data_IF_834105031617
#
_entry.id   IF_834105031617
#
_cell.length_a   1.000
_cell.length_b   1.000
_cell.length_c   1.000
_cell.angle_alpha   90.00
_cell.angle_beta   90.00
_cell.angle_gamma   90.00
#
_symmetry.space_group_name_H-M   'P 1'
#
loop_
_entity.id
_entity.type
_entity.pdbx_description
1 polymer ?
#
# COMPACT_ATOMS: atom_id res chain seq x y z
N UNK A 1 -30.81 16.28 9.52
CA UNK A 1 -29.94 16.55 9.62
C UNK A 1 -28.88 15.18 10.05
N UNK A 2 -28.07 14.68 9.38
CA UNK A 2 -27.56 13.50 9.26
C UNK A 2 -25.84 13.92 9.50
N UNK A 3 -25.24 13.29 11.04
CA UNK A 3 -23.93 13.72 10.83
C UNK A 3 -22.67 12.94 10.22
N UNK A 4 -22.34 13.38 9.47
CA UNK A 4 -21.58 13.45 8.07
C UNK A 4 -20.30 13.64 8.51
N UNK A 5 -19.48 13.09 9.83
CA UNK A 5 -18.55 13.43 10.54
C UNK A 5 -17.84 15.00 10.96
N UNK A 6 -19.06 15.96 10.61
CA UNK A 6 -18.64 17.46 10.78
C UNK A 6 -19.02 17.91 12.81
N UNK A 7 -19.22 16.74 13.51
CA UNK A 7 -20.08 17.29 14.68
C UNK A 7 -18.63 17.62 15.12
N UNK A 8 -18.93 18.56 16.18
CA UNK A 8 -17.91 19.53 16.97
C UNK A 8 -16.92 18.43 18.36
N UNK A 9 -17.81 17.17 18.22
CA UNK A 9 -17.32 16.09 18.76
C UNK A 9 -16.64 15.26 17.75
N UNK A 10 -16.33 15.55 16.70
CA UNK A 10 -15.48 14.45 15.51
C UNK A 10 -14.29 14.06 16.69
N UNK A 11 -13.97 12.19 16.19
CA UNK A 11 -13.05 11.95 16.84
C UNK A 11 -11.35 12.46 16.34
N UNK A 12 -10.63 12.73 17.68
CA UNK A 12 -9.47 13.25 17.31
C UNK A 12 -8.43 12.72 16.55
N UNK A 13 -7.85 14.02 15.69
CA UNK A 13 -6.42 12.87 14.99
C UNK A 13 -5.40 12.51 15.67
N UNK A 14 -5.69 11.08 15.34
CA UNK A 14 -4.47 9.81 16.07
C UNK A 14 -3.85 8.84 15.45
N UNK A 15 -2.23 8.76 15.97
CA UNK A 15 -1.56 7.89 15.31
C UNK A 15 -0.03 9.09 14.55
N UNK A 16 0.57 7.93 14.16
CA UNK A 16 1.80 7.97 13.83
C UNK A 16 1.69 8.26 12.04
N UNK A 17 0.46 8.71 11.51
CA UNK A 17 0.30 8.80 10.13
C UNK A 17 0.83 10.32 9.54
N UNK A 18 0.54 10.57 8.24
CA UNK A 18 0.38 11.99 7.46
C UNK A 18 -0.31 12.97 8.30
N UNK A 19 -1.12 12.29 9.32
CA UNK A 19 -2.05 13.76 10.41
C UNK A 19 -1.28 14.02 11.51
N UNK A 20 -0.20 13.11 11.78
CA UNK A 20 0.19 13.25 13.02
C UNK A 20 1.58 14.46 12.25
N UNK A 21 2.26 14.01 11.09
CA UNK A 21 3.21 14.95 10.48
C UNK A 21 2.57 16.33 10.39
N UNK A 22 1.75 16.75 10.05
CA UNK A 22 0.29 17.72 9.46
C UNK A 22 0.42 18.61 10.76
N UNK A 23 0.21 17.58 12.39
CA UNK A 23 0.14 18.51 13.58
C UNK A 23 1.53 18.86 13.85
N UNK A 24 2.45 18.41 13.77
CA UNK A 24 3.64 19.00 14.15
C UNK A 24 4.14 19.51 13.68
N UNK A 25 3.83 19.92 11.90
CA UNK A 25 4.47 21.11 11.32
C UNK A 25 3.65 22.38 11.66
N UNK A 26 2.64 21.99 12.67
CA UNK A 26 1.65 23.27 12.62
C UNK A 26 0.77 23.54 11.60
N UNK A 27 0.60 22.63 10.41
CA UNK A 27 -0.49 22.96 9.30
C UNK A 27 -1.99 22.98 10.00
N UNK A 28 -2.01 21.75 10.68
CA UNK A 28 -3.40 21.55 11.25
C UNK A 28 -3.14 22.32 12.75
N UNK A 29 -3.69 23.17 13.06
CA UNK A 29 -3.85 24.17 14.28
C UNK A 29 -4.61 23.07 16.02
N UNK A 30 -5.42 22.05 15.35
CA UNK A 30 -5.83 21.32 16.59
C UNK A 30 -6.00 19.84 15.98
N UNK A 31 -5.92 18.73 16.75
CA UNK A 31 -6.47 17.93 16.53
C UNK A 31 -7.90 17.64 16.01
N UNK A 32 -8.56 18.38 16.41
CA UNK A 32 -10.00 18.17 15.92
C UNK A 32 -10.00 19.20 14.71
N UNK A 33 -9.11 19.73 14.26
CA UNK A 33 -9.22 20.42 12.56
C UNK A 33 -10.38 19.49 11.72
N UNK A 34 -10.68 20.33 11.07
CA UNK A 34 -11.80 20.18 10.07
C UNK A 34 -10.97 20.05 8.63
N UNK A 35 -9.93 18.97 8.46
CA UNK A 35 -8.90 18.63 7.26
C UNK A 35 -9.32 17.97 6.39
N UNK A 36 -9.49 18.08 5.30
CA UNK A 36 -10.58 16.92 3.95
C UNK A 36 -9.12 15.46 3.94
N UNK A 37 -8.85 14.88 5.08
CA UNK A 37 -8.32 13.86 4.79
C UNK A 37 -8.47 13.06 3.32
N UNK A 38 -10.42 12.60 3.68
CA UNK A 38 -10.34 11.81 2.68
C UNK A 38 -10.37 12.20 0.69
N UNK A 39 -9.98 13.54 0.74
CA UNK A 39 -9.63 14.04 -0.82
C UNK A 39 -7.61 13.56 -0.70
N UNK A 40 -7.56 13.32 -0.02
CA UNK A 40 -6.02 13.36 0.10
C UNK A 40 -5.91 11.70 0.04
N UNK A 41 -6.01 11.16 0.66
CA UNK A 41 -6.46 9.29 0.63
C UNK A 41 -6.97 8.72 -0.84
N UNK A 42 -8.20 9.58 -1.07
CA UNK A 42 -9.01 9.03 -2.80
C UNK A 42 -7.80 10.08 -3.68
N UNK A 43 -6.89 10.92 -3.85
CA UNK A 43 -6.01 11.36 -4.52
C UNK A 43 -4.98 10.65 -4.69
N UNK A 44 -4.21 10.17 -3.59
CA UNK A 44 -3.10 9.27 -3.75
C UNK A 44 -3.32 7.55 -3.90
N UNK A 45 -4.50 7.04 -3.00
CA UNK A 45 -4.57 5.55 -2.95
C UNK A 45 -5.28 5.40 -4.26
N UNK A 46 -6.02 6.12 -5.55
CA UNK A 46 -6.67 5.77 -6.30
C UNK A 46 -5.77 5.35 -7.96
N UNK A 47 -4.59 6.16 -7.66
CA UNK A 47 -3.70 6.28 -8.90
C UNK A 47 -3.02 4.55 -8.38
N UNK A 48 -2.27 4.55 -7.74
CA UNK A 48 -1.84 3.58 -7.00
C UNK A 48 -2.50 2.30 -7.34
N UNK A 49 -3.93 2.28 -6.71
CA UNK A 49 -4.78 1.02 -6.68
C UNK A 49 -4.94 1.26 -8.65
N UNK A 50 -5.39 1.86 -9.55
CA UNK A 50 -5.75 1.95 -10.87
C UNK A 50 -4.34 1.52 -11.40
N UNK A 51 -2.98 1.91 -11.68
CA UNK A 51 -1.89 1.33 -11.60
C UNK A 51 -1.72 -0.47 -11.18
N UNK A 52 -2.24 -0.65 -10.23
CA UNK A 52 -1.64 -2.09 -9.82
C UNK A 52 -2.80 -2.89 -10.63
N UNK A 53 -4.31 -2.55 -10.52
CA UNK A 53 -5.53 -3.17 -11.52
C UNK A 53 -4.81 -3.26 -12.93
N UNK A 54 -4.25 -2.14 -13.88
CA UNK A 54 -4.02 -2.17 -15.13
C UNK A 54 -3.50 -3.18 -15.18
N UNK A 55 -2.15 -4.03 -14.30
CA UNK A 55 -1.12 -3.92 -14.46
C UNK A 55 -1.65 -5.67 -14.15
N UNK A 56 -2.68 -6.07 -13.18
CA UNK A 56 -2.74 -7.00 -12.85
C UNK A 56 -4.00 -7.85 -13.61
N UNK A 57 -4.53 -6.81 -14.76
CA UNK A 57 -5.36 -6.96 -15.53
C UNK A 57 -4.27 -7.62 -17.07
N UNK A 58 -2.98 -7.30 -17.36
CA UNK A 58 -2.50 -7.52 -18.12
C UNK A 58 -1.72 -9.14 -17.37
N UNK A 59 -1.17 -9.16 -16.05
CA UNK A 59 -0.40 -10.40 -15.86
C UNK A 59 -0.99 -10.73 -14.40
N UNK A 60 -1.82 -11.72 -14.31
CA UNK A 60 -2.40 -12.10 -13.26
C UNK A 60 -1.67 -12.64 -12.19
N UNK A 61 -0.75 -12.02 -11.47
CA UNK A 61 0.26 -12.72 -10.21
C UNK A 61 -0.14 -12.34 -8.89
N UNK A 62 -0.68 -13.53 -7.86
CA UNK A 62 -0.76 -12.79 -6.34
C UNK A 62 0.32 -12.34 -6.00
N UNK A 63 1.41 -12.31 -6.46
CA UNK A 63 2.98 -11.56 -5.79
C UNK A 63 2.03 -9.91 -6.27
N UNK A 64 2.33 -9.78 -7.08
CA UNK A 64 1.05 -8.23 -7.55
C UNK A 64 0.36 -7.60 -6.97
N UNK A 65 -1.24 -8.91 -6.87
CA UNK A 65 -1.94 -8.57 -6.22
C UNK A 65 -1.65 -7.92 -5.14
N UNK A 66 -1.34 -8.50 -3.80
CA UNK A 66 -0.63 -8.81 -2.50
C UNK A 66 -0.06 -6.81 -2.53
N UNK A 67 1.38 -6.78 -3.37
CA UNK A 67 1.89 -5.71 -3.50
C UNK A 67 1.03 -4.19 -3.61
N UNK A 68 0.10 -4.52 -4.61
CA UNK A 68 -0.82 -3.66 -4.93
C UNK A 68 -1.92 -3.41 -3.90
N UNK A 69 -2.32 -4.65 -3.17
CA UNK A 69 -3.20 -4.27 -2.18
C UNK A 69 -2.45 -3.55 -0.74
N UNK A 70 -1.11 -3.70 -0.65
CA UNK A 70 -0.73 -3.58 0.48
C UNK A 70 -0.09 -2.05 0.32
N UNK A 71 -0.16 -1.44 -0.89
CA UNK A 71 0.54 -0.17 -1.24
C UNK A 71 -0.53 0.74 -1.22
N UNK A 72 -1.86 0.55 -2.03
CA UNK A 72 -3.05 1.21 -2.50
C UNK A 72 -3.71 1.39 -0.50
N UNK A 73 -3.41 -0.04 0.32
CA UNK A 73 -3.70 0.01 1.29
C UNK A 73 -2.97 0.76 2.69
N UNK A 74 -1.48 1.01 2.39
CA UNK A 74 -0.25 1.83 3.28
C UNK A 74 -0.91 3.31 2.71
N UNK A 75 -1.12 3.70 1.52
CA UNK A 75 -1.43 4.73 1.14
C UNK A 75 -2.61 5.54 1.58
N UNK A 76 -3.76 5.27 1.44
CA UNK A 76 -5.02 5.27 2.00
C UNK A 76 -4.96 5.58 3.70
N UNK A 77 -4.43 4.43 4.44
CA UNK A 77 -4.53 4.43 6.24
C UNK A 77 -3.11 5.49 6.37
N UNK A 78 -2.29 5.95 5.61
CA UNK A 78 -1.11 6.88 5.86
C UNK A 78 -1.77 8.54 6.07
N UNK A 79 -2.00 9.02 4.57
CA UNK A 79 -2.94 9.63 4.41
C UNK A 79 -4.02 10.28 4.96
N UNK A 80 -4.31 9.16 6.44
CA UNK A 80 -6.06 9.61 6.80
C UNK A 80 -6.07 9.87 7.85
N UNK A 81 -7.06 10.13 8.38
CA UNK A 81 -7.10 10.48 9.83
C UNK A 81 -6.62 9.93 11.24
N UNK A 82 -6.34 8.37 11.53
CA UNK A 82 -5.71 7.15 11.70
C UNK A 82 -4.96 6.60 11.41
N UNK A 83 -3.89 6.61 11.75
CA UNK A 83 -2.75 5.55 11.29
C UNK A 83 -2.00 4.85 12.78
N UNK A 84 -2.15 3.82 12.75
CA UNK A 84 -1.96 3.00 14.22
C UNK A 84 -0.52 1.97 13.84
N UNK A 85 0.03 1.51 14.69
CA UNK A 85 0.89 0.29 14.42
C UNK A 85 0.21 -0.86 14.02
N UNK A 86 -0.80 -1.19 14.96
CA UNK A 86 -1.72 -2.25 14.37
C UNK A 86 -2.16 -2.58 12.31
N UNK A 87 -2.41 -1.03 11.82
CA UNK A 87 -2.93 -1.14 10.23
C UNK A 87 -1.78 -1.59 10.21
N UNK A 88 -0.34 -0.81 10.15
CA UNK A 88 1.58 -1.28 9.55
C UNK A 88 1.40 -2.51 9.58
N UNK A 89 1.33 -3.40 11.39
CA UNK A 89 1.34 -4.63 11.36
C UNK A 89 0.45 -5.49 10.23
N UNK A 90 -0.43 -5.28 9.86
CA UNK A 90 -1.56 -5.93 9.01
C UNK A 90 -0.76 -5.99 7.67
N UNK A 91 -0.38 -4.14 7.44
CA UNK A 91 -0.31 -4.04 5.98
C UNK A 91 0.92 -5.18 5.70
N UNK A 92 2.17 -5.10 6.86
CA UNK A 92 3.36 -6.30 6.58
C UNK A 92 2.70 -7.91 6.94
N UNK A 93 1.87 -7.84 7.00
CA UNK A 93 1.24 -9.38 7.06
C UNK A 93 0.81 -9.79 5.55
N UNK A 94 0.04 -9.16 5.21
CA UNK A 94 -0.29 -9.19 3.75
C UNK A 94 1.10 -8.65 2.76
N UNK A 95 1.88 -7.86 2.90
CA UNK A 95 3.12 -7.85 2.08
C UNK A 95 4.07 -9.04 1.99
N UNK A 96 4.03 -9.93 3.33
CA UNK A 96 5.01 -10.69 3.48
C UNK A 96 5.41 -12.02 3.04
N UNK A 97 4.14 -12.94 2.49
CA UNK A 97 3.79 -13.94 1.48
C UNK A 97 4.76 -13.64 -0.14
N UNK A 98 4.75 -11.90 -0.12
CA UNK A 98 5.62 -11.86 -1.62
C UNK A 98 6.74 -12.14 -2.07
N UNK A 99 7.78 -11.97 -0.63
CA UNK A 99 8.85 -12.69 -0.38
C UNK A 99 9.27 -14.15 -1.09
N UNK A 100 8.20 -15.16 -0.76
CA UNK A 100 7.88 -16.80 -0.79
C UNK A 100 7.63 -16.68 -2.14
N UNK A 101 6.40 -15.96 -2.98
CA UNK A 101 5.97 -16.28 -3.36
C UNK A 101 6.64 -15.67 -5.47
N UNK A 102 7.75 -14.83 -5.34
CA UNK A 102 8.59 -14.52 -5.77
C UNK A 102 9.25 -15.79 -7.04
N UNK A 103 8.71 -16.28 -8.06
CA UNK A 103 9.26 -17.49 -8.58
C UNK A 103 10.82 -17.28 -8.54
N UNK A 104 11.58 -18.26 -7.29
CA UNK A 104 13.00 -18.15 -7.34
C UNK A 104 13.78 -17.87 -8.38
N UNK A 105 14.69 -16.95 -8.17
CA UNK A 105 15.71 -16.84 -8.91
C UNK A 105 16.70 -18.24 -9.77
N UNK A 106 15.69 -18.81 -10.53
CA UNK A 106 16.34 -19.86 -10.93
C UNK A 106 17.38 -19.24 -11.56
N UNK A 107 18.73 -20.20 -11.03
CA UNK A 107 19.83 -19.60 -11.42
C UNK A 107 20.31 -19.66 -12.83
N UNK A 108 20.56 -19.13 -13.67
CA UNK A 108 20.53 -18.38 -14.92
C UNK A 108 21.53 -19.95 -15.58
N UNK A 109 22.33 -19.80 -14.51
CA UNK A 109 23.21 -21.16 -14.41
C UNK A 109 22.47 -22.12 -15.09
N UNK A 110 21.46 -22.71 -14.45
CA UNK A 110 21.07 -24.12 -14.60
C UNK A 110 20.31 -24.16 -16.25
N UNK A 111 19.83 -22.85 -16.12
CA UNK A 111 18.95 -22.80 -17.52
C UNK A 111 20.03 -22.49 -19.12
N UNK A 112 20.99 -21.92 -18.65
CA UNK A 112 22.47 -21.85 -20.17
C UNK A 112 23.01 -23.35 -20.02
N UNK A 113 23.03 -24.26 -18.57
CA UNK A 113 24.01 -25.46 -18.52
C UNK A 113 22.76 -26.72 -19.93
N UNK A 114 21.61 -26.53 -18.99
CA UNK A 114 20.13 -27.64 -19.73
C UNK A 114 20.73 -27.08 -21.33
N UNK A 115 20.47 -25.58 -21.95
CA UNK A 115 20.64 -24.69 -22.81
C UNK A 115 21.98 -25.88 -23.98
N UNK A 116 22.81 -25.63 -23.12
CA UNK A 116 24.32 -26.29 -23.55
C UNK A 116 24.68 -28.06 -23.50
N UNK A 117 24.24 -28.70 -23.12
CA UNK A 117 23.62 -29.86 -22.95
C UNK A 117 22.53 -30.52 -24.28
N UNK A 118 21.50 -29.68 -24.59
CA UNK A 118 20.55 -29.84 -25.70
C UNK A 118 21.34 -29.62 -26.74
N UNK A 119 22.17 -28.38 -27.14
CA UNK A 119 22.99 -27.96 -28.19
C UNK A 119 24.30 -29.16 -28.41
N UNK A 120 24.53 -29.70 -27.35
CA UNK A 120 25.62 -30.59 -27.68
C UNK A 120 25.12 -32.26 -27.96
N UNK A 121 24.20 -32.42 -27.84
CA UNK A 121 23.20 -33.55 -28.31
C UNK A 121 22.57 -33.57 -29.18
N UNK A 122 22.73 -32.83 -30.39
CA UNK A 122 22.87 -31.94 -31.77
C UNK A 122 24.08 -32.56 -32.59
#
# INVERSE_FOLDING_TARGET
>A
RYNAGGAAWSYPISGMGFSALLLALGVISNPQADFPFAFVEIAVATPIAAYFALRLWREPRIPLMLGGYALTLLAFLFFGRYFQGNYLGYILAVASPILFLRPGLAPRAARRERRRLEAATR
#
